data_IF_059480073194
#
_entry.id   IF_059480073194
#
_cell.length_a   1.000
_cell.length_b   1.000
_cell.length_c   1.000
_cell.angle_alpha   90.00
_cell.angle_beta   90.00
_cell.angle_gamma   90.00
#
_symmetry.space_group_name_H-M   'P 1'
#
loop_
_entity.id
_entity.type
_entity.pdbx_description
1 polymer ?
#
# COMPACT_ATOMS: atom_id res chain seq x y z
N UNK A 1 -30.15 8.51 6.97
CA UNK A 1 -30.77 9.21 6.12
C UNK A 1 -32.15 8.17 7.17
N UNK A 2 -32.66 8.82 8.00
CA UNK A 2 -33.75 8.08 8.45
C UNK A 2 -35.30 8.42 7.86
N UNK A 3 -35.67 7.15 6.95
CA UNK A 3 -37.09 8.01 6.34
C UNK A 3 -38.46 7.00 7.52
N UNK A 4 -39.23 7.77 7.34
CA UNK A 4 -40.40 7.20 8.46
C UNK A 4 -41.37 6.94 7.44
N UNK A 5 -41.53 5.69 7.38
CA UNK A 5 -42.54 5.22 6.07
C UNK A 5 -43.51 4.16 7.58
N UNK A 6 -44.61 4.41 6.97
CA UNK A 6 -45.93 4.59 7.43
C UNK A 6 -46.39 2.54 7.41
N UNK A 7 -46.86 2.18 8.50
CA UNK A 7 -47.54 1.21 8.66
C UNK A 7 -48.40 1.04 7.77
N UNK A 8 -48.70 0.63 6.29
CA UNK A 8 -49.89 0.26 6.29
C UNK A 8 -50.75 -1.42 6.75
N UNK A 9 -51.39 -1.44 7.15
CA UNK A 9 -52.12 -2.65 7.82
C UNK A 9 -52.73 -3.19 6.28
N UNK A 10 -52.47 -4.04 5.73
CA UNK A 10 -53.12 -4.68 4.31
C UNK A 10 -52.84 -6.09 4.78
N UNK A 11 -53.74 -7.12 5.60
CA UNK A 11 -54.36 -8.42 5.19
C UNK A 11 -53.63 -9.09 4.11
N UNK A 12 -52.75 -10.31 4.64
CA UNK A 12 -52.38 -11.95 3.99
C UNK A 12 -50.72 -11.46 4.13
N UNK A 13 -49.99 -12.24 4.95
CA UNK A 13 -48.98 -13.13 4.05
C UNK A 13 -48.58 -14.03 5.84
N UNK A 14 -48.47 -14.84 6.50
CA UNK A 14 -47.43 -15.49 7.08
C UNK A 14 -46.32 -15.73 7.07
N UNK A 15 -45.77 -14.92 7.79
CA UNK A 15 -44.27 -14.61 8.87
C UNK A 15 -44.28 -13.90 9.85
N UNK A 16 -43.52 -14.19 10.93
CA UNK A 16 -43.48 -13.26 12.11
C UNK A 16 -42.05 -12.23 11.90
N UNK A 17 -41.86 -11.05 11.78
CA UNK A 17 -41.34 -10.01 11.57
C UNK A 17 -40.93 -10.28 13.20
N UNK A 18 -39.83 -10.29 13.19
CA UNK A 18 -39.15 -9.69 14.35
C UNK A 18 -39.20 -8.27 14.74
N UNK A 19 -39.86 -7.28 15.50
CA UNK A 19 -39.46 -6.38 16.20
C UNK A 19 -39.08 -5.99 17.28
N UNK A 20 -37.90 -5.49 17.29
CA UNK A 20 -37.21 -4.37 18.58
C UNK A 20 -37.85 -3.22 18.49
N UNK A 21 -38.61 -3.07 19.67
CA UNK A 21 -38.85 -1.67 20.22
C UNK A 21 -37.62 -1.19 21.26
N UNK A 22 -37.70 0.00 20.92
CA UNK A 22 -36.24 0.57 21.34
C UNK A 22 -37.04 1.87 22.76
N UNK A 23 -36.26 1.11 23.78
CA UNK A 23 -36.42 1.97 25.10
C UNK A 23 -35.74 3.42 24.62
N UNK A 24 -36.22 4.54 25.19
CA UNK A 24 -35.60 5.58 24.71
C UNK A 24 -34.35 6.05 24.84
N UNK A 25 -33.80 6.47 24.10
CA UNK A 25 -32.21 6.81 23.93
C UNK A 25 -31.44 5.88 22.49
N UNK A 26 -31.80 4.60 22.32
CA UNK A 26 -30.81 4.23 21.57
C UNK A 26 -31.74 3.26 20.20
N UNK A 27 -31.45 3.74 18.57
CA UNK A 27 -31.98 3.35 17.81
C UNK A 27 -30.92 2.47 16.92
N UNK A 28 -31.60 0.77 16.98
CA UNK A 28 -30.61 -0.31 16.15
C UNK A 28 -31.90 0.09 14.71
N UNK A 29 -30.82 -0.21 13.48
CA UNK A 29 -31.87 -0.72 12.42
C UNK A 29 -31.06 -1.41 11.70
N UNK A 30 -32.01 -2.70 11.71
CA UNK A 30 -31.85 -4.21 10.42
C UNK A 30 -32.47 -4.44 9.52
N UNK A 31 -31.67 -4.09 8.24
CA UNK A 31 -31.89 -4.55 7.29
C UNK A 31 -31.88 -5.67 6.29
N UNK A 32 -33.07 -6.09 6.26
CA UNK A 32 -33.30 -7.56 5.88
C UNK A 32 -32.71 -7.50 3.70
N UNK A 33 -31.85 -7.86 3.56
CA UNK A 33 -31.60 -8.51 2.19
C UNK A 33 -32.22 -9.80 1.69
N UNK A 34 -33.31 -9.77 0.88
CA UNK A 34 -34.03 -10.75 0.41
C UNK A 34 -33.01 -11.81 -0.73
N UNK A 35 -32.05 -11.97 -0.47
CA UNK A 35 -30.97 -12.76 -0.68
C UNK A 35 -30.58 -13.96 -0.22
N UNK A 36 -30.76 -15.19 -0.53
CA UNK A 36 -30.45 -16.74 0.03
C UNK A 36 -29.09 -17.06 0.69
N UNK A 37 -28.13 -15.88 1.12
CA UNK A 37 -26.98 -16.18 1.21
C UNK A 37 -26.90 -16.36 2.90
N UNK A 38 -26.67 -17.27 3.65
CA UNK A 38 -26.74 -17.29 4.88
C UNK A 38 -25.31 -16.58 5.80
N UNK A 39 -24.74 -16.40 4.95
CA UNK A 39 -23.17 -15.37 5.41
C UNK A 39 -23.57 -13.72 5.11
N UNK A 40 -24.19 -13.00 4.94
CA UNK A 40 -24.55 -11.78 4.53
C UNK A 40 -24.89 -10.47 5.91
N UNK A 41 -24.91 -10.97 7.13
CA UNK A 41 -25.86 -10.46 8.42
C UNK A 41 -24.01 -9.97 8.84
N UNK A 42 -23.82 -8.63 7.93
CA UNK A 42 -22.95 -7.63 8.88
C UNK A 42 -23.16 -6.93 10.13
N UNK A 43 -22.45 -7.42 11.48
CA UNK A 43 -22.77 -6.49 12.68
C UNK A 43 -21.87 -5.18 12.80
N UNK A 44 -22.50 -4.06 12.59
CA UNK A 44 -21.58 -3.23 13.26
C UNK A 44 -21.54 -2.86 14.60
N UNK A 45 -20.71 -3.01 15.51
CA UNK A 45 -20.31 -3.12 16.80
C UNK A 45 -19.78 -1.65 16.87
N UNK A 46 -20.22 -0.71 17.45
CA UNK A 46 -19.73 0.33 18.57
C UNK A 46 -19.91 -0.14 19.64
N UNK A 47 -18.78 0.56 20.47
CA UNK A 47 -18.54 0.41 22.05
C UNK A 47 -19.24 1.02 22.38
N UNK A 48 -20.23 0.48 23.56
CA UNK A 48 -20.91 1.27 24.57
C UNK A 48 -20.68 0.48 25.98
N UNK A 49 -20.41 1.82 27.02
CA UNK A 49 -20.61 1.25 28.39
C UNK A 49 -21.69 1.29 28.95
N UNK A 50 -21.84 -0.09 29.49
CA UNK A 50 -23.15 -0.70 30.14
C UNK A 50 -24.11 -0.72 29.15
N UNK A 51 -24.46 -1.99 29.70
CA UNK A 51 -26.48 -2.27 28.92
C UNK A 51 -26.73 -3.35 29.35
N UNK A 52 -27.78 -3.47 30.47
CA UNK A 52 -28.13 -4.74 30.35
C UNK A 52 -29.48 -4.59 29.76
N UNK A 53 -29.12 -5.78 28.90
CA UNK A 53 -30.24 -6.12 27.62
C UNK A 53 -31.27 -7.27 27.88
N UNK A 54 -33.04 -6.79 28.00
CA UNK A 54 -34.05 -7.67 28.47
C UNK A 54 -34.76 -8.19 27.13
N UNK A 55 -34.88 -9.24 27.10
CA UNK A 55 -35.94 -9.71 26.00
C UNK A 55 -36.71 -10.34 26.46
N UNK A 56 -37.93 -9.25 25.63
CA UNK A 56 -39.35 -10.00 26.28
C UNK A 56 -39.62 -10.65 24.86
N UNK A 57 -40.33 -11.94 24.84
CA UNK A 57 -41.28 -12.36 24.18
C UNK A 57 -40.96 -13.31 23.10
N UNK A 58 -40.22 -14.23 23.50
CA UNK A 58 -40.02 -15.66 22.43
C UNK A 58 -41.70 -16.61 22.49
N UNK A 59 -42.10 -16.35 21.29
CA UNK A 59 -42.83 -17.64 21.18
C UNK A 59 -42.02 -18.46 20.36
N UNK A 60 -42.38 -20.07 20.77
CA UNK A 60 -41.40 -21.03 21.12
C UNK A 60 -40.98 -21.21 19.15
N UNK A 61 -40.08 -21.30 18.52
CA UNK A 61 -39.99 -21.28 17.51
C UNK A 61 -40.13 -23.08 16.54
N UNK A 62 -40.15 -23.06 15.24
CA UNK A 62 -40.30 -24.08 14.96
C UNK A 62 -38.96 -25.52 15.36
N UNK A 63 -38.89 -26.73 14.96
CA UNK A 63 -37.90 -27.58 15.50
C UNK A 63 -36.45 -27.05 14.47
N UNK A 64 -37.00 -26.90 12.95
CA UNK A 64 -35.99 -26.40 12.51
C UNK A 64 -35.08 -25.05 12.63
N UNK A 65 -36.01 -24.18 13.39
CA UNK A 65 -35.21 -22.90 14.40
C UNK A 65 -34.71 -23.24 15.30
N UNK A 66 -35.07 -24.12 16.19
CA UNK A 66 -33.50 -24.14 17.14
C UNK A 66 -32.68 -24.59 17.22
N UNK A 67 -31.86 -25.54 16.06
CA UNK A 67 -30.69 -26.40 15.57
C UNK A 67 -30.04 -24.75 14.57
N UNK A 68 -30.59 -23.97 14.43
CA UNK A 68 -30.45 -22.82 13.93
C UNK A 68 -29.43 -21.82 15.43
N UNK A 69 -30.56 -21.59 15.86
CA UNK A 69 -30.67 -21.15 17.25
C UNK A 69 -29.20 -21.31 17.82
N UNK A 70 -29.25 -22.69 18.00
CA UNK A 70 -28.25 -23.46 19.33
C UNK A 70 -26.94 -23.56 18.11
N UNK A 71 -27.02 -23.47 16.91
CA UNK A 71 -25.30 -23.24 16.11
C UNK A 71 -24.89 -21.49 16.35
N UNK A 72 -25.92 -20.68 16.36
CA UNK A 72 -25.87 -19.22 16.40
C UNK A 72 -24.87 -18.71 17.48
N UNK A 73 -25.86 -19.59 18.67
CA UNK A 73 -25.37 -19.45 19.90
C UNK A 73 -23.75 -20.19 20.34
N UNK A 74 -23.82 -20.77 19.32
CA UNK A 74 -22.32 -21.80 19.37
C UNK A 74 -21.28 -21.05 18.96
N UNK A 75 -21.61 -20.42 18.01
CA UNK A 75 -20.67 -19.38 16.92
C UNK A 75 -20.41 -18.08 17.84
N UNK A 76 -21.34 -17.44 18.41
CA UNK A 76 -21.32 -16.47 19.52
C UNK A 76 -20.18 -16.40 20.42
N UNK A 77 -20.62 -17.61 21.18
CA UNK A 77 -19.34 -18.21 22.25
C UNK A 77 -18.38 -18.53 22.16
N UNK A 78 -17.55 -19.25 20.51
CA UNK A 78 -16.68 -19.03 19.91
C UNK A 78 -15.89 -17.30 19.58
N UNK A 79 -16.83 -16.63 19.19
CA UNK A 79 -16.09 -15.14 19.16
C UNK A 79 -15.98 -14.67 19.98
N UNK A 80 -16.80 -14.83 21.21
CA UNK A 80 -16.31 -14.71 22.86
C UNK A 80 -15.01 -14.77 23.06
N UNK A 81 -14.31 -16.33 23.31
CA UNK A 81 -13.62 -17.15 23.36
C UNK A 81 -12.31 -16.25 22.73
N UNK A 82 -12.58 -16.22 21.35
CA UNK A 82 -11.39 -15.99 20.27
C UNK A 82 -11.35 -14.01 21.12
N UNK A 83 -12.07 -13.34 21.23
CA UNK A 83 -12.52 -12.25 21.73
C UNK A 83 -11.36 -12.04 22.91
N UNK A 84 -11.78 -13.19 23.90
CA UNK A 84 -10.79 -13.04 25.00
C UNK A 84 -9.38 -13.28 25.23
N UNK A 85 -9.24 -14.12 24.34
CA UNK A 85 -7.66 -14.80 23.76
C UNK A 85 -7.17 -13.88 23.03
N UNK A 86 -7.40 -13.26 22.15
CA UNK A 86 -7.11 -11.64 21.65
C UNK A 86 -7.01 -10.50 22.46
N UNK A 87 -7.86 -10.53 23.61
CA UNK A 87 -7.75 -8.77 24.51
C UNK A 87 -6.65 -9.68 25.64
N UNK A 88 -6.60 -10.72 25.76
CA UNK A 88 -5.06 -11.70 26.80
C UNK A 88 -3.94 -11.56 26.05
N UNK A 89 -3.92 -11.40 24.92
CA UNK A 89 -2.51 -11.38 24.06
C UNK A 89 -2.09 -10.22 23.40
N UNK A 90 -3.39 -9.20 23.49
CA UNK A 90 -3.00 -7.75 23.66
C UNK A 90 -2.44 -6.82 24.38
N UNK A 91 -3.12 -7.30 25.75
CA UNK A 91 -2.52 -6.65 27.14
C UNK A 91 -0.85 -7.42 27.74
N UNK A 92 -0.65 -8.25 26.80
CA UNK A 92 0.96 -8.70 27.31
C UNK A 92 1.89 -7.72 26.17
N UNK A 93 1.48 -7.04 25.20
CA UNK A 93 2.14 -6.03 24.60
C UNK A 93 1.28 -4.78 24.94
N UNK A 94 0.72 -4.01 25.78
CA UNK A 94 -0.23 -2.82 25.60
C UNK A 94 0.89 -2.00 26.31
N UNK A 95 1.30 -2.86 27.36
CA UNK A 95 2.04 -2.45 28.32
C UNK A 95 3.58 -1.79 27.94
N UNK A 96 3.88 -2.39 26.75
CA UNK A 96 5.18 -2.02 26.18
C UNK A 96 4.36 -0.61 25.34
N UNK A 97 3.75 -0.11 25.18
CA UNK A 97 3.19 0.71 24.09
C UNK A 97 2.57 2.22 25.13
N UNK A 98 2.08 1.83 26.34
CA UNK A 98 1.47 2.87 27.45
C UNK A 98 2.43 3.23 27.81
N UNK A 99 3.43 2.87 27.99
CA UNK A 99 4.61 4.13 28.64
C UNK A 99 5.25 5.07 27.90
N UNK A 100 5.10 5.36 26.41
CA UNK A 100 5.38 6.16 25.60
C UNK A 100 4.01 7.58 25.51
N UNK A 101 3.14 7.08 25.26
CA UNK A 101 2.01 7.77 25.82
C UNK A 101 2.14 9.30 26.51
N UNK A 102 2.27 8.56 28.09
CA UNK A 102 2.27 9.85 28.92
C UNK A 102 4.04 10.71 29.52
N UNK A 103 4.38 10.65 28.63
CA UNK A 103 5.45 11.58 28.69
C UNK A 103 5.32 13.10 28.23
N UNK A 104 4.93 13.78 29.38
CA UNK A 104 4.95 15.36 28.95
C UNK A 104 5.93 16.15 27.99
N UNK A 105 5.60 16.77 27.18
CA UNK A 105 6.23 17.58 26.12
C UNK A 105 6.41 18.77 26.83
N UNK A 106 7.59 18.83 27.28
CA UNK A 106 8.24 19.91 27.67
C UNK A 106 9.95 19.77 26.72
N UNK A 107 10.11 20.20 25.51
CA UNK A 107 11.39 20.69 24.91
C UNK A 107 11.49 20.72 23.69
N UNK A 108 10.66 21.38 22.98
CA UNK A 108 11.18 21.16 21.45
C UNK A 108 12.59 21.09 21.45
N UNK A 109 13.08 20.06 21.10
CA UNK A 109 14.67 19.99 20.59
C UNK A 109 14.21 19.84 19.34
N UNK A 110 14.63 20.54 18.68
CA UNK A 110 14.79 21.12 17.12
C UNK A 110 14.76 19.37 16.36
N UNK A 111 14.05 18.97 15.87
CA UNK A 111 14.23 17.71 14.67
C UNK A 111 15.33 18.07 14.10
N UNK A 112 16.40 17.56 14.85
CA UNK A 112 18.06 17.17 13.62
C UNK A 112 17.18 15.96 12.93
N UNK A 113 17.25 16.24 12.16
CA UNK A 113 17.05 14.97 10.78
C UNK A 113 18.60 14.39 11.24
N UNK A 114 18.22 13.57 11.79
CA UNK A 114 19.06 12.15 11.87
C UNK A 114 18.84 11.60 10.56
N UNK A 115 20.17 11.44 10.27
CA UNK A 115 20.90 10.44 8.76
C UNK A 115 19.64 9.58 9.60
N UNK A 116 18.93 8.77 8.66
CA UNK A 116 18.18 7.42 8.99
C UNK A 116 19.12 6.55 9.49
N UNK A 117 19.62 5.93 10.11
CA UNK A 117 20.26 4.57 10.46
C UNK A 117 20.57 4.61 9.31
N UNK A 118 22.09 4.76 8.74
CA UNK A 118 22.17 3.78 7.46
C UNK A 118 23.04 2.40 7.81
N UNK A 119 22.52 1.58 7.52
CA UNK A 119 23.27 -0.23 7.64
C UNK A 119 24.04 -0.59 6.55
N UNK A 120 25.00 -0.69 6.99
CA UNK A 120 26.09 -1.21 5.67
C UNK A 120 26.09 -2.62 5.75
N UNK A 121 25.73 -2.92 4.50
CA UNK A 121 25.81 -3.86 3.76
C UNK A 121 26.92 -4.60 2.76
N UNK A 122 26.95 -5.46 2.62
CA UNK A 122 28.16 -6.26 1.64
C UNK A 122 26.95 -6.91 0.45
N UNK A 123 27.94 -6.82 -1.04
CA UNK A 123 27.08 -7.56 -2.01
C UNK A 123 27.25 -8.52 -1.85
N UNK A 124 27.16 -10.01 -1.50
CA UNK A 124 27.40 -10.84 -1.61
C UNK A 124 27.06 -11.77 -2.80
N UNK A 125 26.23 -11.37 -3.40
CA UNK A 125 25.96 -12.08 -4.55
C UNK A 125 25.62 -10.94 -5.80
N UNK A 126 25.97 -11.10 -7.22
CA UNK A 126 25.39 -10.37 -7.91
C UNK A 126 25.52 -11.04 -9.54
N UNK A 127 24.16 -11.48 -10.02
CA UNK A 127 23.65 -12.35 -10.93
C UNK A 127 22.60 -11.51 -12.18
N UNK A 128 23.00 -12.31 -13.43
CA UNK A 128 21.63 -11.64 -14.39
C UNK A 128 20.65 -12.55 -14.36
N UNK A 129 19.87 -11.97 -14.19
CA UNK A 129 18.15 -12.46 -13.56
C UNK A 129 17.71 -12.14 -14.86
N UNK A 130 17.97 -11.73 -15.44
CA UNK A 130 16.95 -11.42 -17.27
C UNK A 130 18.15 -10.29 -17.75
N UNK A 131 17.47 -10.37 -19.16
CA UNK A 131 18.19 -9.66 -20.26
C UNK A 131 17.68 -7.98 -19.46
N UNK A 132 19.22 -7.17 -19.51
CA UNK A 132 19.05 -5.56 -18.48
C UNK A 132 18.57 -5.79 -17.15
N UNK A 133 18.17 -6.98 -16.92
CA UNK A 133 17.69 -7.05 -15.16
C UNK A 133 19.07 -7.90 -14.43
N UNK A 134 19.96 -7.11 -13.62
CA UNK A 134 20.44 -7.66 -12.39
C UNK A 134 20.22 -8.16 -11.31
N UNK A 135 20.16 -9.48 -10.40
CA UNK A 135 20.44 -9.29 -8.79
C UNK A 135 21.04 -9.20 -8.08
N UNK A 136 20.87 -8.70 -7.20
CA UNK A 136 21.62 -8.70 -5.99
C UNK A 136 21.49 -9.69 -4.57
N UNK A 137 22.22 -9.98 -3.97
CA UNK A 137 22.08 -10.38 -2.95
C UNK A 137 23.22 -9.31 -1.68
N UNK A 138 22.43 -8.91 -0.82
CA UNK A 138 23.25 -8.03 0.42
C UNK A 138 22.99 -8.80 1.64
N UNK A 139 24.09 -8.85 2.42
CA UNK A 139 23.91 -9.40 3.70
C UNK A 139 24.54 -8.19 4.43
N UNK A 140 24.34 -8.24 6.11
CA UNK A 140 24.61 -7.23 6.95
C UNK A 140 26.09 -7.26 6.93
N UNK A 141 26.78 -6.11 7.11
CA UNK A 141 28.09 -5.94 7.24
C UNK A 141 28.81 -5.56 8.73
N UNK A 142 27.76 -5.82 9.33
CA UNK A 142 27.81 -5.47 10.86
C UNK A 142 26.22 -6.04 11.95
N UNK A 143 25.44 -4.90 11.75
CA UNK A 143 24.02 -5.17 12.79
C UNK A 143 23.38 -5.93 11.64
N UNK A 144 22.38 -6.39 12.46
CA UNK A 144 21.43 -7.47 11.82
C UNK A 144 20.70 -6.28 10.99
N UNK A 145 20.01 -7.09 9.93
CA UNK A 145 19.11 -6.17 8.79
C UNK A 145 17.75 -6.60 9.68
N UNK A 146 16.63 -5.40 9.75
CA UNK A 146 15.11 -5.26 10.03
C UNK A 146 14.65 -6.34 9.27
N UNK A 147 13.69 -6.92 9.90
CA UNK A 147 12.77 -7.49 9.23
C UNK A 147 11.74 -6.37 8.37
N UNK A 148 10.92 -7.10 7.51
CA UNK A 148 9.97 -6.19 6.15
C UNK A 148 8.97 -7.00 6.11
N UNK A 149 8.19 -6.79 5.34
CA UNK A 149 6.83 -6.96 4.86
C UNK A 149 6.59 -7.12 3.13
N UNK A 150 6.16 -8.02 2.43
CA UNK A 150 5.95 -7.94 1.39
C UNK A 150 5.60 -6.50 0.74
N UNK A 151 6.29 -6.39 -0.56
CA UNK A 151 5.77 -4.75 -1.04
C UNK A 151 6.89 -3.43 -0.43
N UNK A 152 7.87 -3.90 0.66
CA UNK A 152 9.03 -3.26 1.22
C UNK A 152 10.23 -2.94 -0.32
N UNK A 153 10.57 -1.69 0.42
CA UNK A 153 11.68 -1.69 -0.51
C UNK A 153 12.95 -0.68 0.08
N UNK A 154 14.25 -1.13 -0.29
CA UNK A 154 15.07 0.01 0.46
C UNK A 154 15.79 1.05 -0.92
N UNK A 155 16.18 1.89 0.31
CA UNK A 155 17.03 2.83 -0.38
C UNK A 155 18.77 2.46 -0.41
N UNK A 156 19.04 2.25 -1.54
CA UNK A 156 21.05 2.21 -1.84
C UNK A 156 21.19 3.96 -1.61
N UNK A 157 22.71 4.40 -0.54
CA UNK A 157 23.47 5.35 -1.15
C UNK A 157 24.71 4.53 -1.58
N UNK A 158 24.38 5.53 -3.23
CA UNK A 158 25.48 4.49 -3.72
C UNK A 158 26.61 5.78 -4.01
N UNK A 159 28.22 4.97 -4.16
CA UNK A 159 29.29 5.90 -4.00
C UNK A 159 29.30 7.50 -4.80
N UNK A 160 28.70 7.27 -6.21
CA UNK A 160 28.40 8.39 -6.85
C UNK A 160 27.56 9.48 -6.36
N UNK A 161 27.11 9.31 -5.07
CA UNK A 161 26.40 10.40 -4.52
C UNK A 161 24.89 10.13 -4.81
N UNK A 162 24.07 9.09 -5.54
CA UNK A 162 23.24 9.05 -5.88
C UNK A 162 22.34 8.03 -5.06
N UNK A 163 21.12 8.13 -4.45
CA UNK A 163 20.50 7.43 -3.52
C UNK A 163 19.08 6.94 -4.77
N UNK A 164 19.04 5.82 -4.37
CA UNK A 164 17.55 4.77 -5.08
C UNK A 164 17.25 3.86 -4.86
N UNK A 165 15.96 3.99 -4.75
CA UNK A 165 15.05 2.65 -4.52
C UNK A 165 15.04 1.85 -5.18
N UNK A 166 14.85 0.27 -4.53
CA UNK A 166 14.65 -1.15 -5.05
C UNK A 166 13.56 -1.65 -4.21
N UNK A 167 12.43 -2.39 -4.56
CA UNK A 167 11.99 -3.21 -3.76
C UNK A 167 12.62 -4.50 -3.54
N UNK A 168 12.43 -4.94 -2.54
CA UNK A 168 12.84 -6.16 -1.66
C UNK A 168 12.11 -7.47 -2.66
N UNK A 169 12.48 -8.21 -3.15
CA UNK A 169 11.79 -10.20 -3.95
C UNK A 169 12.36 -10.83 -2.82
N UNK A 170 12.77 -10.82 -1.82
CA UNK A 170 12.83 -12.23 -1.18
C UNK A 170 11.31 -12.30 0.30
N UNK A 171 11.12 -13.28 0.12
CA UNK A 171 9.66 -14.35 0.69
C UNK A 171 10.00 -14.17 2.24
N UNK A 172 9.05 -13.86 2.72
CA UNK A 172 8.74 -14.23 4.13
C UNK A 172 10.01 -15.82 4.60
N UNK A 173 10.70 -15.18 5.53
CA UNK A 173 11.47 -16.36 5.97
C UNK A 173 12.73 -16.38 5.64
N UNK A 174 13.45 -16.15 4.53
CA UNK A 174 14.61 -15.42 4.40
C UNK A 174 14.99 -14.54 4.43
N UNK A 175 15.62 -14.52 5.83
CA UNK A 175 15.99 -13.86 6.95
C UNK A 175 17.43 -13.30 6.46
N UNK A 176 17.77 -12.42 7.10
CA UNK A 176 19.00 -12.09 7.05
C UNK A 176 20.28 -12.11 6.02
N UNK A 177 19.55 -11.70 4.73
CA UNK A 177 19.68 -11.07 3.77
C UNK A 177 18.61 -9.89 2.92
N UNK A 178 18.91 -9.12 2.37
CA UNK A 178 17.94 -8.61 1.29
C UNK A 178 18.66 -9.04 -0.05
N UNK A 179 17.37 -8.80 -0.52
CA UNK A 179 17.40 -9.38 -2.51
C UNK A 179 17.08 -8.11 -3.50
N UNK A 180 17.00 -7.82 -4.18
CA UNK A 180 17.07 -6.71 -5.35
C UNK A 180 17.03 -6.47 -6.65
N UNK A 181 16.13 -6.25 -7.73
CA UNK A 181 16.45 -6.57 -8.67
C UNK A 181 16.67 -5.32 -9.66
N UNK A 182 17.25 -4.83 -10.65
CA UNK A 182 17.87 -3.64 -10.91
C UNK A 182 17.66 -3.97 -12.57
N UNK A 183 17.50 -3.31 -13.21
CA UNK A 183 16.81 -3.10 -14.32
C UNK A 183 17.60 -2.00 -14.73
N UNK A 184 18.43 -1.89 -16.16
CA UNK A 184 19.59 -0.96 -16.67
C UNK A 184 18.29 0.20 -17.77
N UNK A 185 18.20 1.00 -17.01
CA UNK A 185 18.19 2.09 -17.65
C UNK A 185 18.24 2.62 -19.24
N UNK A 186 18.23 2.79 -19.86
CA UNK A 186 18.81 3.23 -21.14
C UNK A 186 19.28 4.74 -20.90
N UNK A 187 18.13 5.40 -20.31
CA UNK A 187 18.58 6.57 -20.70
C UNK A 187 18.86 7.22 -18.71
N UNK A 188 19.63 5.71 -18.26
CA UNK A 188 20.40 6.18 -16.96
C UNK A 188 20.52 7.60 -16.47
N UNK A 189 20.21 8.00 -15.17
CA UNK A 189 20.80 9.19 -14.60
C UNK A 189 21.45 8.98 -13.85
N UNK A 190 22.31 7.65 -13.90
CA UNK A 190 23.92 7.05 -13.47
C UNK A 190 23.37 5.89 -12.18
N UNK A 191 22.18 5.57 -11.85
CA UNK A 191 22.16 4.61 -10.58
C UNK A 191 22.09 3.17 -10.88
N UNK A 192 21.28 2.74 -11.62
CA UNK A 192 21.02 1.75 -12.26
C UNK A 192 22.63 1.23 -13.17
N UNK A 193 23.05 2.48 -13.88
CA UNK A 193 24.16 2.25 -14.77
C UNK A 193 25.21 1.82 -14.12
N UNK A 194 25.53 2.56 -12.70
CA UNK A 194 26.52 2.13 -11.61
C UNK A 194 26.42 1.09 -11.12
N UNK A 195 25.39 0.73 -10.99
CA UNK A 195 24.97 -0.75 -9.81
C UNK A 195 25.07 -2.02 -11.08
N UNK A 196 25.38 -2.07 -12.42
CA UNK A 196 25.42 -2.49 -13.55
C UNK A 196 27.08 -3.04 -13.74
N UNK A 197 27.52 -1.72 -13.84
CA UNK A 197 28.97 -1.29 -14.05
C UNK A 197 30.17 -1.44 -13.32
N UNK A 198 29.63 -0.93 -12.26
CA UNK A 198 30.79 -0.63 -11.60
C UNK A 198 30.33 -1.29 -9.71
N UNK A 199 29.80 -1.63 -9.24
CA UNK A 199 29.31 -2.76 -8.68
C UNK A 199 29.70 -3.95 -8.70
N UNK A 200 30.81 -4.40 -7.99
CA UNK A 200 30.70 -6.19 -7.75
C UNK A 200 30.64 -6.91 -6.66
N UNK A 201 30.77 -7.89 -6.27
CA UNK A 201 30.55 -8.75 -5.01
C UNK A 201 31.90 -8.32 -4.02
N UNK A 202 31.06 -8.19 -3.27
CA UNK A 202 32.53 -7.96 -2.04
C UNK A 202 32.42 -6.76 -1.75
N UNK A 203 31.54 -5.85 -2.73
CA UNK A 203 31.72 -4.41 -2.09
C UNK A 203 30.70 -4.06 -1.04
N UNK A 204 30.75 -2.98 -0.28
CA UNK A 204 29.86 -2.62 0.93
C UNK A 204 29.15 -1.20 0.32
N UNK A 205 27.98 -1.27 0.53
CA UNK A 205 26.70 -0.11 0.24
C UNK A 205 25.96 -0.01 1.58
N UNK A 206 26.14 1.82 1.76
CA UNK A 206 24.99 1.98 2.80
C UNK A 206 23.34 2.17 2.15
N UNK A 207 22.92 1.23 3.06
CA UNK A 207 21.60 1.59 2.66
C UNK A 207 20.81 1.96 3.81
N UNK A 208 19.51 2.49 3.66
CA UNK A 208 17.97 2.94 4.77
C UNK A 208 17.17 2.22 4.51
N UNK A 209 15.99 1.68 5.55
CA UNK A 209 14.68 1.05 5.30
C UNK A 209 15.19 -0.26 5.94
N UNK A 210 14.36 -1.22 5.57
CA UNK A 210 13.10 -1.23 4.85
C UNK A 210 11.99 -0.20 5.35
N UNK A 211 11.60 0.77 4.32
CA UNK A 211 10.54 1.17 3.82
C UNK A 211 8.80 0.51 3.19
N UNK A 212 8.05 0.51 3.35
CA UNK A 212 6.65 0.07 2.84
C UNK A 212 5.65 0.87 2.40
N UNK A 213 5.86 1.30 1.38
CA UNK A 213 4.56 1.86 0.82
C UNK A 213 3.62 0.98 -0.27
N UNK A 214 3.72 -0.11 -0.55
CA UNK A 214 2.98 -1.08 -1.12
C UNK A 214 2.37 -2.30 -0.56
N UNK A 215 1.87 -2.11 0.81
CA UNK A 215 2.01 -3.11 1.94
C UNK A 215 0.89 -4.44 1.35
N UNK A 216 1.47 -5.15 1.38
CA UNK A 216 0.36 -6.54 0.86
C UNK A 216 -0.51 -6.31 2.05
N UNK A 217 -2.06 -6.22 2.01
CA UNK A 217 -3.69 -7.06 3.17
C UNK A 217 -3.70 -8.52 2.94
N UNK A 218 -4.00 -8.88 3.65
CA UNK A 218 -3.90 -10.11 3.89
C UNK A 218 -5.73 -10.62 3.90
N UNK A 219 -6.75 -9.41 4.22
CA UNK A 219 -7.63 -9.88 5.01
C UNK A 219 -8.91 -10.09 3.52
N UNK A 220 -8.03 -10.38 2.55
CA UNK A 220 -9.22 -10.95 1.42
C UNK A 220 -8.67 -11.72 0.96
N UNK A 221 -9.98 -12.82 0.89
CA UNK A 221 -9.10 -14.46 -0.07
C UNK A 221 -8.78 -14.99 -1.28
N UNK A 222 -8.81 -13.73 -2.28
CA UNK A 222 -8.23 -13.57 -3.47
C UNK A 222 -7.82 -12.30 -3.60
N UNK A 223 -6.29 -12.47 -3.99
CA UNK A 223 -5.29 -11.52 -4.89
C UNK A 223 -5.18 -11.76 -6.50
N UNK A 224 -5.21 -10.65 -7.30
CA UNK A 224 -4.70 -10.41 -8.45
C UNK A 224 -3.50 -10.06 -8.38
N UNK A 225 -2.23 -10.84 -9.22
CA UNK A 225 -1.11 -9.95 -9.25
C UNK A 225 -0.94 -9.35 -10.51
N UNK A 226 -0.76 -8.56 -11.30
CA UNK A 226 -0.02 -7.79 -12.42
C UNK A 226 1.14 -7.46 -12.35
N UNK A 227 2.25 -8.20 -12.99
CA UNK A 227 3.44 -7.67 -12.82
C UNK A 227 3.81 -7.26 -14.19
N UNK A 228 4.33 -6.24 -14.83
CA UNK A 228 5.10 -5.66 -15.98
C UNK A 228 6.96 -5.61 -15.93
N UNK A 229 7.70 -6.17 -16.60
CA UNK A 229 8.83 -6.20 -16.57
C UNK A 229 9.56 -6.35 -14.94
N UNK A 230 9.93 -5.29 -14.98
CA UNK A 230 10.99 -5.37 -13.57
C UNK A 230 10.07 -4.44 -12.32
N UNK A 231 8.73 -4.67 -12.36
CA UNK A 231 7.45 -4.48 -11.67
C UNK A 231 6.78 -5.83 -11.06
N UNK A 232 7.48 -7.06 -11.51
CA UNK A 232 7.72 -8.03 -10.80
C UNK A 232 8.28 -8.44 -9.41
N UNK A 233 9.46 -7.34 -8.84
CA UNK A 233 10.26 -7.33 -7.90
C UNK A 233 8.96 -7.66 -6.25
N UNK A 234 8.55 -6.31 -6.58
CA UNK A 234 7.25 -6.22 -5.25
C UNK A 234 6.29 -7.55 -4.76
N UNK A 235 5.91 -7.73 -6.23
CA UNK A 235 4.94 -8.59 -6.55
C UNK A 235 5.47 -10.18 -6.53
N UNK A 236 6.87 -10.08 -6.42
CA UNK A 236 6.90 -11.42 -6.47
C UNK A 236 7.28 -11.65 -4.58
N UNK A 237 7.75 -11.09 -4.26
CA UNK A 237 7.67 -11.18 -2.53
C UNK A 237 6.40 -11.07 -1.80
N UNK A 238 5.12 -10.81 -2.63
CA UNK A 238 4.04 -11.07 -2.66
C UNK A 238 3.57 -12.09 -2.46
N UNK A 239 3.66 -13.00 -3.70
CA UNK A 239 3.25 -13.91 -4.11
C UNK A 239 4.27 -15.07 -3.48
N UNK A 240 5.32 -15.37 -2.65
CA UNK A 240 5.83 -16.08 -2.00
C UNK A 240 5.56 -15.55 -0.33
N UNK A 241 5.05 -14.70 0.11
CA UNK A 241 4.61 -14.63 1.00
C UNK A 241 2.69 -15.18 1.26
N UNK A 242 2.30 -14.92 0.12
CA UNK A 242 0.28 -15.59 0.00
C UNK A 242 0.66 -17.37 -0.82
N UNK A 243 1.71 -17.58 -0.87
CA UNK A 243 1.81 -18.94 -1.09
C UNK A 243 2.09 -20.00 -0.11
N UNK A 244 2.52 -19.03 1.04
CA UNK A 244 2.22 -19.76 2.49
C UNK A 244 1.35 -19.41 3.19
N UNK A 245 0.25 -18.82 2.50
CA UNK A 245 -0.86 -18.91 3.14
C UNK A 245 -2.40 -20.19 2.27
N UNK A 246 -3.19 -19.91 3.15
CA UNK A 246 -4.13 -20.58 2.00
C UNK A 246 -5.12 -19.55 1.56
N UNK A 247 -4.89 -18.52 1.76
CA UNK A 247 -5.22 -17.62 0.33
C UNK A 247 -5.08 -17.62 -1.04
N UNK A 248 -6.35 -17.42 -1.84
CA UNK A 248 -6.55 -17.58 -3.20
C UNK A 248 -5.40 -16.33 -4.04
N UNK A 249 -4.35 -16.94 -4.72
CA UNK A 249 -4.03 -15.57 -5.36
C UNK A 249 -3.34 -16.12 -7.02
N UNK A 250 -3.34 -14.65 -7.76
CA UNK A 250 -2.52 -15.74 -9.72
C UNK A 250 -2.10 -14.30 -9.88
N UNK A 251 -0.18 -14.56 -10.19
CA UNK A 251 0.13 -14.10 -10.38
C UNK A 251 0.27 -13.70 -12.62
N UNK A 252 0.02 -12.86 -12.68
CA UNK A 252 0.10 -12.31 -14.06
C UNK A 252 1.23 -11.53 -14.05
N UNK A 253 2.50 -12.39 -14.93
CA UNK A 253 3.43 -11.65 -15.41
C UNK A 253 3.44 -11.76 -16.82
N UNK A 254 3.55 -9.88 -17.54
CA UNK A 254 4.12 -9.57 -18.83
C UNK A 254 5.44 -9.17 -19.29
N UNK A 255 5.63 -9.56 -19.90
CA UNK A 255 7.66 -9.43 -20.53
C UNK A 255 7.45 -9.51 -21.96
N UNK A 256 8.49 -8.57 -22.62
CA UNK A 256 8.46 -8.43 -23.77
C UNK A 256 9.10 -9.88 -24.51
N UNK A 257 9.81 -10.20 -24.25
CA UNK A 257 10.19 -11.80 -24.50
C UNK A 257 10.65 -12.69 -23.48
N UNK A 258 11.08 -14.56 -23.40
CA UNK A 258 10.77 -14.93 -22.48
C UNK A 258 12.54 -14.60 -21.67
N UNK A 259 13.47 -14.28 -22.54
CA UNK A 259 14.65 -13.56 -21.79
C UNK A 259 15.00 -12.52 -21.05
N UNK A 260 13.50 -11.46 -21.43
CA UNK A 260 12.73 -10.41 -20.20
C UNK A 260 12.31 -11.13 -18.88
N UNK A 261 11.92 -12.09 -19.10
CA UNK A 261 11.02 -13.02 -17.77
C UNK A 261 12.57 -13.04 -16.02
N UNK A 262 12.50 -11.88 -15.64
CA UNK A 262 13.63 -11.93 -14.55
C UNK A 262 12.89 -13.15 -13.38
N UNK A 263 13.68 -13.76 -12.41
CA UNK A 263 14.18 -14.69 -11.31
C UNK A 263 13.20 -16.20 -11.58
N UNK A 264 13.34 -16.55 -12.88
CA UNK A 264 12.56 -17.47 -13.45
C UNK A 264 12.61 -18.88 -12.33
N UNK A 265 13.66 -19.13 -11.31
CA UNK A 265 13.59 -20.40 -10.28
C UNK A 265 12.69 -19.96 -9.35
N UNK A 266 12.46 -18.81 -8.74
CA UNK A 266 11.72 -18.46 -8.15
C UNK A 266 10.10 -18.47 -8.51
N UNK A 267 9.88 -17.79 -9.41
CA UNK A 267 8.54 -17.74 -10.25
C UNK A 267 8.41 -19.23 -10.27
N UNK A 268 8.94 -20.13 -10.66
CA UNK A 268 8.87 -21.46 -11.28
C UNK A 268 8.36 -22.33 -10.05
N UNK A 269 8.22 -21.43 -8.75
CA UNK A 269 7.93 -22.47 -7.81
C UNK A 269 6.57 -22.31 -7.32
N UNK A 270 5.93 -21.15 -7.97
CA UNK A 270 4.50 -20.71 -7.58
C UNK A 270 3.75 -21.57 -8.41
N UNK A 271 4.06 -22.51 -9.10
CA UNK A 271 2.82 -23.83 -10.15
C UNK A 271 2.07 -22.88 -10.87
N UNK A 272 0.84 -23.43 -10.79
CA UNK A 272 0.26 -23.36 -11.31
C UNK A 272 -0.70 -21.54 -10.92
N UNK A 273 -0.15 -21.03 -9.78
CA UNK A 273 -0.27 -19.50 -9.66
C UNK A 273 0.20 -18.73 -10.88
N UNK A 274 1.00 -19.16 -11.31
CA UNK A 274 1.72 -18.18 -12.20
C UNK A 274 1.26 -17.73 -13.63
N UNK A 275 1.51 -16.84 -14.62
CA UNK A 275 0.44 -16.70 -15.98
C UNK A 275 1.33 -16.20 -16.31
N UNK A 276 2.34 -16.11 -17.44
CA UNK A 276 3.44 -15.70 -18.22
C UNK A 276 2.84 -15.27 -19.70
N UNK A 277 3.14 -14.07 -19.50
CA UNK A 277 2.24 -13.53 -20.93
C UNK A 277 3.22 -12.95 -21.79
N UNK A 278 4.21 -13.04 -23.30
CA UNK A 278 5.34 -12.84 -23.80
C UNK A 278 4.71 -12.27 -24.95
N UNK A 279 4.95 -11.01 -25.23
CA UNK A 279 5.43 -10.11 -26.28
C UNK A 279 4.24 -9.95 -26.27
N UNK A 280 2.55 -9.94 -25.44
CA UNK A 280 1.78 -9.35 -26.31
C UNK A 280 1.56 -8.01 -25.99
N UNK A 281 0.71 -7.05 -27.55
CA UNK A 281 0.84 -5.84 -27.60
C UNK A 281 -0.18 -5.12 -26.59
N UNK A 282 -0.24 -3.70 -26.81
CA UNK A 282 -1.23 -3.31 -25.53
C UNK A 282 -2.84 -3.94 -25.63
N UNK A 283 -3.53 -4.48 -26.74
CA UNK A 283 -4.59 -4.36 -26.94
C UNK A 283 -4.87 -5.68 -26.18
N UNK A 284 -4.05 -6.57 -26.59
CA UNK A 284 -3.68 -8.32 -26.11
C UNK A 284 -3.60 -7.65 -24.59
N UNK A 285 -2.79 -7.14 -23.89
CA UNK A 285 -2.44 -6.95 -22.82
C UNK A 285 -3.99 -6.76 -21.70
N UNK A 286 -4.75 -5.39 -22.69
CA UNK A 286 -5.51 -4.70 -21.79
C UNK A 286 -7.05 -6.05 -21.56
N UNK A 287 -6.83 -7.06 -22.79
CA UNK A 287 -7.76 -7.98 -22.65
C UNK A 287 -7.59 -9.41 -21.53
N UNK A 288 -6.74 -9.32 -21.60
CA UNK A 288 -6.34 -10.39 -20.79
C UNK A 288 -6.29 -9.81 -19.09
N UNK A 289 -6.02 -8.88 -19.08
CA UNK A 289 -6.68 -7.63 -17.75
C UNK A 289 -7.72 -8.14 -17.36
N UNK A 290 -9.05 -7.71 -18.68
CA UNK A 290 -10.50 -7.40 -18.25
C UNK A 290 -10.85 -8.87 -17.89
N UNK A 291 -10.54 -9.82 -18.74
CA UNK A 291 -10.75 -10.97 -18.56
C UNK A 291 -10.35 -11.18 -16.77
N UNK A 292 -8.80 -11.41 -16.42
CA UNK A 292 -8.87 -11.61 -15.32
C UNK A 292 -9.50 -11.00 -14.14
N UNK A 293 -9.91 -9.34 -14.14
CA UNK A 293 -10.55 -9.07 -13.60
C UNK A 293 -11.79 -9.11 -13.16
N UNK A 294 -12.50 -9.69 -14.25
CA UNK A 294 -14.33 -9.32 -13.94
C UNK A 294 -14.65 -8.53 -13.33
N UNK A 295 -15.96 -8.81 -12.87
CA UNK A 295 -17.06 -7.75 -11.93
C UNK A 295 -16.03 -7.79 -10.92
N UNK A 296 -16.41 -6.92 -9.92
CA UNK A 296 -16.05 -6.64 -8.87
C UNK A 296 -16.77 -7.83 -7.84
N UNK A 297 -16.40 -8.68 -6.81
CA UNK A 297 -17.19 -9.55 -6.29
C UNK A 297 -17.00 -9.35 -4.59
N UNK A 298 -16.46 -8.47 -4.02
CA UNK A 298 -15.97 -8.05 -2.75
C UNK A 298 -14.64 -9.06 -2.08
N UNK A 299 -14.60 -9.52 -2.68
CA UNK A 299 -13.33 -11.06 -1.95
C UNK A 299 -11.91 -10.37 -2.77
N UNK A 300 -11.71 -9.69 -3.51
CA UNK A 300 -10.88 -10.00 -4.30
C UNK A 300 -10.19 -8.58 -3.92
N UNK A 301 -9.20 -8.36 -4.12
CA UNK A 301 -8.00 -7.17 -4.43
C UNK A 301 -6.82 -7.63 -5.64
N UNK A 302 -6.83 -6.29 -6.37
CA UNK A 302 -5.38 -6.28 -6.99
C UNK A 302 -4.55 -5.49 -7.00
N UNK A 303 -3.29 -6.04 -6.91
CA UNK A 303 -2.06 -4.99 -7.06
C UNK A 303 -1.25 -5.28 -8.57
N UNK A 304 -1.12 -4.22 -8.55
CA UNK A 304 -0.16 -3.54 -9.96
C UNK A 304 1.56 -3.00 -9.98
N UNK A 305 2.17 -3.46 -10.77
CA UNK A 305 3.45 -3.10 -10.68
C UNK A 305 4.32 -3.06 -11.90
N UNK A 306 4.50 -1.69 -12.91
CA UNK A 306 5.03 -2.22 -14.04
C UNK A 306 5.03 -0.80 -15.00
N UNK A 307 5.40 -0.62 -16.25
CA UNK A 307 5.11 0.37 -16.94
C UNK A 307 4.02 1.33 -16.80
N UNK A 308 4.59 2.77 -16.80
CA UNK A 308 3.47 3.36 -16.12
C UNK A 308 1.74 3.49 -16.78
N UNK A 309 2.11 3.05 -18.74
CA UNK A 309 0.24 2.79 -19.31
C UNK A 309 -0.48 1.60 -19.25
N UNK A 310 0.62 0.36 -18.87
CA UNK A 310 -0.18 -0.55 -18.12
C UNK A 310 -1.10 -0.66 -16.40
N UNK A 311 -0.18 0.01 -15.64
CA UNK A 311 -1.13 0.36 -14.40
C UNK A 311 -2.11 1.36 -14.95
N UNK A 312 -2.25 2.48 -15.59
CA UNK A 312 -3.32 3.58 -15.67
C UNK A 312 -4.15 2.27 -16.36
N UNK A 313 -3.66 1.76 -17.10
CA UNK A 313 -4.54 1.11 -18.05
C UNK A 313 -5.73 0.11 -17.14
N UNK A 314 -4.73 -0.90 -16.39
CA UNK A 314 -5.68 -1.36 -15.04
C UNK A 314 -6.20 -0.80 -14.06
N UNK A 315 -5.72 0.05 -13.59
CA UNK A 315 -7.03 0.99 -13.00
C UNK A 315 -8.06 1.54 -13.57
N UNK A 316 -8.17 1.88 -14.80
CA UNK A 316 -9.41 2.41 -15.72
C UNK A 316 -9.65 1.55 -15.97
N UNK A 317 -9.26 0.12 -16.58
CA UNK A 317 -9.97 -1.29 -16.30
C UNK A 317 -10.85 -1.66 -15.22
N UNK A 318 -10.38 -1.62 -14.21
CA UNK A 318 -10.98 -1.50 -12.66
C UNK A 318 -12.01 -1.16 -12.48
N UNK A 319 -11.93 0.10 -12.66
CA UNK A 319 -13.15 1.35 -12.11
C UNK A 319 -14.23 1.01 -13.75
N UNK A 320 -13.95 0.81 -13.95
CA UNK A 320 -15.24 0.54 -15.69
C UNK A 320 -15.72 -0.99 -15.20
N UNK A 321 -14.93 -1.55 -14.53
CA UNK A 321 -15.93 -3.04 -13.86
C UNK A 321 -16.10 -3.19 -12.39
N UNK A 322 -16.30 -1.48 -11.98
CA UNK A 322 -16.82 -1.63 -10.79
C UNK A 322 -15.92 -1.72 -9.47
N UNK A 323 -14.83 -1.74 -9.39
CA UNK A 323 -13.84 -2.38 -8.66
C UNK A 323 -13.54 -0.98 -7.68
N UNK A 324 -13.88 -0.79 -6.84
CA UNK A 324 -13.72 0.14 -5.88
C UNK A 324 -11.81 0.82 -5.39
N UNK A 325 -11.79 1.98 -5.38
CA UNK A 325 -10.55 2.35 -5.47
C UNK A 325 -9.49 1.92 -3.99
N UNK A 326 -10.04 1.37 -3.06
CA UNK A 326 -9.18 0.75 -2.32
C UNK A 326 -9.04 -0.85 -2.07
N UNK A 327 -9.63 -1.47 -2.58
CA UNK A 327 -9.81 -2.85 -3.69
C UNK A 327 -8.06 -2.57 -5.29
N UNK A 328 -7.84 -1.35 -5.28
CA UNK A 328 -7.09 -1.21 -6.48
C UNK A 328 -5.78 -0.57 -6.01
N UNK A 329 -4.70 -1.37 -5.28
CA UNK A 329 -3.29 -1.18 -5.44
C UNK A 329 -2.46 -1.31 -6.39
N UNK A 330 -1.60 -0.09 -6.14
CA UNK A 330 -0.31 -0.07 -7.55
C UNK A 330 0.79 0.73 -7.00
N UNK A 331 1.86 0.38 -8.09
CA UNK A 331 3.23 1.31 -7.57
C UNK A 331 3.73 1.85 -8.93
N UNK A 332 4.09 3.06 -8.83
CA UNK A 332 4.94 3.51 -9.74
C UNK A 332 6.48 3.52 -9.56
N UNK A 333 7.40 2.78 -10.44
CA UNK A 333 8.63 3.59 -10.32
C UNK A 333 8.93 4.40 -10.86
N UNK A 334 8.37 5.01 -11.85
CA UNK A 334 8.84 5.88 -12.46
C UNK A 334 7.66 7.20 -12.99
N UNK A 335 7.78 8.39 -13.29
CA UNK A 335 7.01 9.09 -13.38
C UNK A 335 7.54 9.59 -14.81
N UNK A 336 6.56 9.15 -16.20
CA UNK A 336 6.43 9.67 -17.87
C UNK A 336 6.17 10.90 -17.79
N UNK A 337 5.05 11.60 -16.75
CA UNK A 337 4.23 12.80 -17.02
C UNK A 337 5.35 13.62 -17.43
N UNK A 338 4.81 14.63 -18.46
CA UNK A 338 5.90 15.86 -18.95
C UNK A 338 5.59 16.88 -17.70
N UNK A 339 6.80 16.97 -17.07
CA UNK A 339 6.86 18.03 -15.80
C UNK A 339 6.80 19.86 -16.31
N UNK A 340 5.55 19.95 -16.07
CA UNK A 340 5.52 21.71 -16.32
C UNK A 340 6.71 22.55 -15.28
N UNK A 341 7.26 22.83 -15.66
CA UNK A 341 8.41 24.35 -14.45
C UNK A 341 8.14 25.56 -15.09
N UNK A 342 7.33 25.71 -15.71
CA UNK A 342 7.57 27.37 -16.11
C UNK A 342 6.47 28.52 -15.00
N UNK A 343 5.97 28.28 -13.76
CA UNK A 343 5.46 28.74 -13.38
C UNK A 343 6.85 29.33 -12.06
N UNK A 344 6.90 30.44 -11.85
CA UNK A 344 7.70 31.14 -10.42
C UNK A 344 6.14 31.15 -9.43
N UNK A 345 7.12 31.11 -8.33
CA UNK A 345 6.10 31.29 -7.50
C UNK A 345 7.06 31.46 -5.90
N UNK A 346 7.01 31.87 -4.49
CA UNK A 346 7.47 31.57 -3.47
C UNK A 346 7.10 30.16 -2.57
N UNK A 347 7.97 29.96 -1.55
CA UNK A 347 7.96 28.99 -0.59
C UNK A 347 8.38 29.54 0.87
N UNK A 348 7.52 29.49 1.50
CA UNK A 348 7.71 30.10 3.03
C UNK A 348 7.89 28.97 3.98
N UNK A 349 8.96 28.76 4.85
CA UNK A 349 9.65 27.54 5.41
C UNK A 349 8.77 28.04 6.60
N UNK A 350 7.75 27.17 7.00
CA UNK A 350 7.14 27.55 8.23
C UNK A 350 7.89 27.40 9.94
N UNK A 351 8.83 26.59 9.90
CA UNK A 351 9.90 26.17 10.95
C UNK A 351 10.64 27.46 11.07
N UNK A 352 11.37 27.45 9.86
CA UNK A 352 12.60 28.69 10.04
C UNK A 352 12.31 29.88 9.26
N UNK A 353 11.05 29.99 9.41
CA UNK A 353 10.70 32.07 8.80
C UNK A 353 11.03 32.38 7.74
N UNK A 354 12.15 31.72 6.67
CA UNK A 354 12.51 31.80 5.46
C UNK A 354 11.50 31.66 4.18
N UNK A 355 11.80 32.51 3.29
CA UNK A 355 10.99 32.83 2.29
C UNK A 355 11.97 33.03 0.69
N UNK A 356 11.57 31.65 0.21
CA UNK A 356 12.51 30.89 -0.82
C UNK A 356 11.60 31.02 -2.28
N UNK A 357 12.27 32.25 -3.50
CA UNK A 357 11.86 31.73 -4.23
C UNK A 357 11.98 30.73 -5.46
N UNK A 358 11.05 29.79 -5.66
CA UNK A 358 11.10 29.10 -6.87
C UNK A 358 11.15 29.32 -8.43
N UNK A 359 12.07 29.75 -8.67
CA UNK A 359 12.13 30.14 -10.49
C UNK A 359 11.71 29.04 -11.44
N UNK A 360 11.29 29.91 -12.63
CA UNK A 360 11.00 28.87 -13.37
C UNK A 360 12.22 28.00 -13.87
N UNK A 361 12.09 26.53 -14.44
CA UNK A 361 12.93 25.45 -14.59
C UNK A 361 13.87 24.94 -13.45
N UNK A 362 13.46 25.41 -11.92
CA UNK A 362 13.76 24.95 -10.84
C UNK A 362 12.27 23.96 -9.86
N UNK A 363 12.76 23.05 -9.27
CA UNK A 363 12.02 22.43 -8.36
C UNK A 363 12.54 22.87 -6.82
N UNK A 364 11.09 22.61 -6.08
CA UNK A 364 11.21 23.24 -4.70
C UNK A 364 12.62 22.33 -4.20
N UNK A 365 12.83 21.18 -3.96
CA UNK A 365 13.94 20.40 -3.64
C UNK A 365 14.95 20.90 -3.81
N UNK A 366 15.78 21.45 -4.96
CA UNK A 366 16.89 22.00 -5.69
C UNK A 366 16.85 23.31 -5.06
N UNK A 367 15.73 24.43 -4.63
CA UNK A 367 15.69 25.41 -4.40
C UNK A 367 16.71 25.47 -3.05
N UNK A 368 15.70 24.65 -2.35
CA UNK A 368 15.87 24.00 -1.02
C UNK A 368 17.49 23.68 -0.11
N UNK A 369 17.86 22.83 -1.36
CA UNK A 369 19.33 22.15 -1.36
C UNK A 369 20.21 23.46 -1.22
N UNK A 370 20.26 24.61 -2.27
CA UNK A 370 21.08 25.57 -2.73
C UNK A 370 20.77 26.26 -1.48
N UNK A 371 20.22 26.58 -0.25
CA UNK A 371 19.59 27.48 0.96
C UNK A 371 20.14 26.85 1.74
N UNK A 372 20.74 25.57 1.92
CA UNK A 372 21.45 25.14 2.71
C UNK A 372 19.78 23.87 3.83
N UNK A 373 19.03 23.78 3.25
CA UNK A 373 17.44 23.42 3.74
C UNK A 373 17.75 22.05 3.46
N UNK A 374 18.57 20.62 3.81
CA UNK A 374 18.52 19.51 3.71
C UNK A 374 17.09 19.06 3.95
N UNK A 375 16.55 17.96 2.85
CA UNK A 375 15.37 17.15 2.26
C UNK A 375 15.75 16.11 1.72
N UNK A 376 14.95 14.90 2.62
CA UNK A 376 15.52 13.61 1.87
C UNK A 376 15.05 13.58 0.42
N UNK A 377 15.44 12.90 -0.11
CA UNK A 377 15.11 12.58 -1.50
C UNK A 377 15.59 11.13 -2.20
N UNK A 378 15.19 10.57 -3.25
CA UNK A 378 15.73 9.21 -3.96
C UNK A 378 15.04 9.60 -5.34
N UNK A 379 13.98 9.08 -5.58
CA UNK A 379 13.72 9.05 -7.07
C UNK A 379 13.89 10.38 -7.71
N UNK A 380 13.81 11.43 -7.19
CA UNK A 380 13.75 12.73 -7.24
C UNK A 380 12.81 12.95 -9.43
N UNK A 381 11.39 12.02 -9.14
CA UNK A 381 10.62 11.98 -10.23
C UNK A 381 9.57 11.89 -9.44
N UNK A 382 8.91 12.13 -8.66
CA UNK A 382 7.60 12.15 -8.25
C UNK A 382 6.87 10.82 -7.69
N UNK A 383 7.46 9.49 -7.72
CA UNK A 383 7.13 8.44 -7.77
C UNK A 383 7.34 7.53 -6.38
N UNK A 384 8.40 7.96 -5.51
CA UNK A 384 8.45 7.26 -4.42
C UNK A 384 8.32 7.96 -3.09
N UNK A 385 7.70 9.24 -2.85
CA UNK A 385 7.51 9.56 -1.61
C UNK A 385 8.58 10.00 -0.89
N UNK A 386 9.78 10.12 -0.93
CA UNK A 386 10.99 10.33 -0.14
C UNK A 386 10.97 12.10 0.08
N UNK A 387 10.70 12.74 -0.73
CA UNK A 387 10.85 14.26 -0.54
C UNK A 387 9.50 14.95 -0.12
N UNK A 388 8.56 14.34 0.46
CA UNK A 388 7.29 14.86 0.68
C UNK A 388 7.33 15.67 1.73
N UNK A 389 6.42 16.69 1.79
CA UNK A 389 6.50 17.54 2.82
C UNK A 389 5.05 18.17 2.62
N UNK A 390 4.36 18.55 4.11
CA UNK A 390 2.90 18.86 4.26
C UNK A 390 3.37 20.26 4.03
N UNK A 391 2.12 20.75 3.24
CA UNK A 391 1.60 21.74 2.48
C UNK A 391 0.57 22.67 3.92
N UNK A 392 1.01 23.58 4.73
CA UNK A 392 -0.10 24.30 5.60
C UNK A 392 -1.05 25.50 5.11
N UNK A 393 -0.37 25.94 4.25
CA UNK A 393 -1.26 27.03 2.90
C UNK A 393 -0.61 27.12 1.46
N UNK A 394 -1.63 27.62 1.18
CA UNK A 394 -1.83 27.80 -0.41
C UNK A 394 -2.04 26.48 -1.43
N UNK A 395 -1.92 26.41 -2.32
CA UNK A 395 -2.65 25.51 -3.70
C UNK A 395 -1.35 24.96 -4.43
N UNK A 396 -1.24 23.64 -4.10
CA UNK A 396 0.19 22.41 -4.92
C UNK A 396 -0.95 22.21 -6.40
N UNK A 397 0.63 22.39 -6.83
CA UNK A 397 -0.40 21.95 -8.31
C UNK A 397 0.84 20.62 -8.51
N UNK A 398 0.06 19.59 -8.09
CA UNK A 398 0.47 17.82 -8.54
C UNK A 398 1.41 17.48 -9.49
N UNK A 399 2.15 17.09 -9.80
CA UNK A 399 2.96 16.43 -10.62
C UNK A 399 3.63 14.82 -10.76
N UNK A 400 3.21 14.59 -9.79
CA UNK A 400 3.92 13.53 -8.84
C UNK A 400 2.64 12.18 -9.50
N UNK A 401 3.03 11.42 -9.35
CA UNK A 401 2.73 9.94 -9.36
C UNK A 401 2.37 8.95 -8.02
N UNK A 402 2.63 9.65 -6.96
CA UNK A 402 2.75 8.92 -5.62
C UNK A 402 1.57 9.14 -4.88
N UNK A 403 1.30 10.16 -4.68
CA UNK A 403 -0.03 11.12 -3.84
C UNK A 403 -1.27 9.92 -4.94
N UNK A 404 -2.58 9.69 -4.22
CA UNK A 404 -3.55 9.39 -5.19
C UNK A 404 -4.38 10.73 -5.04
N UNK A 405 -5.41 10.29 -6.39
CA UNK A 405 -6.35 11.89 -6.12
C UNK A 405 -7.13 12.36 -5.28
N UNK A 406 -7.53 11.70 -4.11
CA UNK A 406 -7.45 12.16 -2.73
C UNK A 406 -7.13 13.14 -2.21
N UNK A 407 -5.80 12.19 -1.58
CA UNK A 407 -4.59 13.08 -1.35
C UNK A 407 -4.09 14.45 -2.22
N UNK A 408 -4.12 14.41 -3.38
CA UNK A 408 -4.06 15.67 -4.55
C UNK A 408 -5.39 16.69 -4.49
N UNK A 409 -6.34 16.15 -4.22
CA UNK A 409 -7.12 16.85 -3.61
C UNK A 409 -7.23 17.25 -2.52
N UNK A 410 -7.13 16.83 -0.93
CA UNK A 410 -6.94 17.54 0.06
C UNK A 410 -6.08 18.77 -0.10
N UNK A 411 -4.53 17.88 -1.09
CA UNK A 411 -3.87 19.53 -1.10
C UNK A 411 -2.76 19.55 0.18
N UNK A 412 -3.12 18.82 0.91
CA UNK A 412 -1.90 19.19 2.51
C UNK A 412 -0.46 18.67 2.75
N UNK A 413 -0.02 17.79 1.01
CA UNK A 413 1.29 17.06 1.32
C UNK A 413 1.64 17.72 -0.88
N UNK A 414 3.39 17.79 -0.26
CA UNK A 414 3.28 17.73 -2.16
C UNK A 414 5.13 17.12 -2.40
N UNK A 415 4.91 16.49 -3.21
CA UNK A 415 6.23 15.92 -3.96
C UNK A 415 7.07 16.95 -4.10
N UNK A 416 8.48 17.75 -3.40
CA UNK A 416 8.94 19.01 -3.51
C UNK A 416 10.08 18.71 -5.04
N UNK A 417 10.31 17.40 -5.53
CA UNK A 417 10.80 16.84 -6.64
C UNK A 417 10.56 17.40 -8.05
N UNK A 418 9.16 17.45 -8.24
CA UNK A 418 8.35 17.51 -9.25
C UNK A 418 6.86 18.43 -9.22
N UNK A 419 6.64 18.65 -8.20
CA UNK A 419 5.09 19.44 -8.25
C UNK A 419 5.73 20.48 -7.40
N UNK A 420 4.65 21.73 -8.17
CA UNK A 420 4.63 23.06 -8.25
C UNK A 420 3.35 24.23 -7.45
N UNK A 421 3.05 25.32 -7.70
CA UNK A 421 2.12 25.81 -6.83
C UNK A 421 1.07 26.59 -8.44
N UNK A 422 0.21 26.16 -7.95
CA UNK A 422 -1.14 26.95 -8.76
C UNK A 422 -1.35 28.57 -7.94
N UNK A 423 -0.93 28.77 -6.44
CA UNK A 423 -0.91 30.01 -5.47
C UNK A 423 0.28 30.55 -5.89
N UNK A 424 0.29 31.99 -5.59
CA UNK A 424 1.50 32.66 -5.38
C UNK A 424 2.41 32.07 -4.80
N UNK A 425 2.09 31.69 -3.63
CA UNK A 425 3.19 30.37 -2.21
C UNK A 425 2.49 29.83 -1.92
N UNK A 426 3.40 29.06 -1.53
CA UNK A 426 3.14 27.79 -0.44
C UNK A 426 3.86 28.03 0.96
N UNK A 427 3.29 27.59 1.77
CA UNK A 427 3.54 27.41 3.26
C UNK A 427 4.21 26.13 3.81
N UNK A 428 4.96 25.48 3.73
CA UNK A 428 5.43 24.06 3.77
C UNK A 428 6.57 24.45 5.34
N UNK A 429 5.77 23.14 6.03
CA UNK A 429 6.04 22.86 7.56
C UNK A 429 7.42 22.00 7.50
N UNK A 430 8.63 23.07 7.19
CA UNK A 430 10.12 23.03 7.15
C UNK A 430 10.34 23.70 8.20
#
# INVERSE_FOLDING_TARGET
>A
MCIRDRVHTGQNDQNPLFGLVPSDQNSFCYQNSASADPFAARFLLQPFSSTKTIIHGLVAPAPEEEDRLASLLHYNTQLTRFREEVESSISVSADLWLEDIHRPTHGRRGIVLSTADEIEVEVVKKWKAATDIAGFELRPAGTELPTFQPGAHIDLHLANGLVRQYSLINGPGEQGCYQIGVKLEQDSRGGSRFLHEEVQEGDRIAISGPHNNFGLRRDTPRTVLFAGGIGVTPLLAMAQALDRTELGFTLHYFAQSTEHLAFQDRLGELGNRLRTHIGLGPEETMQTVEKTLGSYDHLSQVYSCGPPQMINAIRDTASSLGWPPEAVHYEYFKNEKTIDQLSAFEVHLARSGVSLSVDSGKTILEVLRANGVPLPSSCEQGACGTCEVAVLDGVPHHQDVYLNESEHEAGNRIMTCVSRAHSKQLVLDI
#
